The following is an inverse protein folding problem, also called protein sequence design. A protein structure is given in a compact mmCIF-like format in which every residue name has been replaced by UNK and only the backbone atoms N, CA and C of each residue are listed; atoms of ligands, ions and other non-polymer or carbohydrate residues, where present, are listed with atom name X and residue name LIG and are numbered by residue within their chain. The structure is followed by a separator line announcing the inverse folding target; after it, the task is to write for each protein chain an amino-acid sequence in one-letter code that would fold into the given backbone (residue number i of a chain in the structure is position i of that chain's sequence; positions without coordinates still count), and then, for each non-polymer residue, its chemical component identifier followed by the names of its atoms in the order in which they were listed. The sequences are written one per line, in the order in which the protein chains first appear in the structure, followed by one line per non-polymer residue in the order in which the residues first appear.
data_IF_604750299908
#
_entry.id   IF_604750299908
#
_cell.length_a   1.000
_cell.length_b   1.000
_cell.length_c   1.000
_cell.angle_alpha   90.00
_cell.angle_beta   90.00
_cell.angle_gamma   90.00
#
_symmetry.space_group_name_H-M   'P 1'
#
loop_
_entity.id
_entity.type
_entity.pdbx_description
1 polymer ?
#
# COMPACT_ATOMS: atom_id res chain seq x y z
N UNK A 1 -17.23 10.89 12.31
CA UNK A 1 -15.57 10.45 12.27
C UNK A 1 -15.20 10.01 11.12
N UNK A 2 -14.80 10.61 10.28
CA UNK A 2 -14.05 10.07 8.97
C UNK A 2 -12.85 9.46 8.99
N UNK A 3 -12.45 8.50 9.23
CA UNK A 3 -10.93 8.04 8.83
C UNK A 3 -10.40 8.38 7.76
N UNK A 4 -9.55 9.76 7.33
CA UNK A 4 -9.12 10.21 6.61
C UNK A 4 -8.46 9.06 5.28
N UNK A 5 -8.08 9.24 4.43
CA UNK A 5 -7.38 8.34 3.79
C UNK A 5 -6.21 8.38 3.35
N UNK A 6 -5.82 9.74 4.22
CA UNK A 6 -4.53 9.92 5.06
C UNK A 6 -4.26 8.92 5.73
N UNK A 7 -5.00 8.76 6.68
CA UNK A 7 -4.90 8.07 7.65
C UNK A 7 -4.57 6.43 7.89
N UNK A 8 -5.51 6.14 6.99
CA UNK A 8 -5.57 4.76 6.52
C UNK A 8 -4.35 4.39 5.82
N UNK A 9 -3.60 5.33 4.76
CA UNK A 9 -2.28 5.02 4.27
C UNK A 9 -1.20 4.96 4.99
N UNK A 10 -1.52 5.74 5.85
CA UNK A 10 -0.54 5.70 7.21
C UNK A 10 -0.69 4.03 7.89
N UNK A 11 -1.74 3.55 8.35
CA UNK A 11 -1.91 2.52 8.44
C UNK A 11 -1.20 1.59 7.81
N UNK A 12 -1.47 1.39 6.51
CA UNK A 12 -0.43 0.36 5.39
C UNK A 12 0.64 0.05 5.68
N UNK A 13 1.25 1.46 5.65
CA UNK A 13 2.85 2.04 5.42
C UNK A 13 3.21 1.43 7.22
N UNK A 14 2.56 1.31 8.19
CA UNK A 14 2.96 1.06 9.31
C UNK A 14 3.04 -0.73 9.32
N UNK A 15 2.13 -1.42 8.58
CA UNK A 15 2.03 -3.07 8.23
C UNK A 15 2.94 -3.37 7.59
N UNK A 16 3.46 -2.18 5.99
CA UNK A 16 4.32 -2.72 5.70
C UNK A 16 5.89 -2.48 6.16
N UNK A 17 6.34 -1.19 7.28
CA UNK A 17 6.94 -1.51 7.87
C UNK A 17 7.13 -2.30 9.13
N UNK A 18 6.11 -3.36 9.70
CA UNK A 18 5.88 -4.19 10.41
C UNK A 18 6.68 -5.47 9.66
N UNK A 19 6.46 -5.48 8.36
CA UNK A 19 6.67 -6.71 7.47
C UNK A 19 8.33 -6.60 7.40
N UNK A 20 8.95 -5.33 6.99
CA UNK A 20 10.15 -5.33 7.08
C UNK A 20 11.10 -5.53 8.33
N UNK A 21 10.23 -5.34 9.20
CA UNK A 21 11.22 -5.31 10.84
C UNK A 21 10.99 -6.78 11.24
N UNK A 22 9.94 -7.56 10.75
CA UNK A 22 10.26 -8.98 11.19
C UNK A 22 10.74 -10.25 9.72
N UNK A 23 11.25 -9.20 9.06
CA UNK A 23 12.20 -9.67 7.80
C UNK A 23 11.42 -10.63 6.82
N UNK A 24 9.58 -10.71 6.91
CA UNK A 24 9.38 -11.00 5.80
C UNK A 24 9.27 -10.49 4.57
N UNK A 25 9.56 -9.76 4.40
CA UNK A 25 9.78 -8.99 2.78
C UNK A 25 10.91 -7.96 3.39
N UNK A 26 11.98 -8.05 2.03
CA UNK A 26 13.45 -7.33 2.40
C UNK A 26 13.33 -5.72 2.39
N UNK A 27 14.01 -5.18 3.08
CA UNK A 27 13.89 -3.64 3.33
C UNK A 27 14.17 -3.03 1.56
N UNK A 28 14.59 -3.57 0.56
CA UNK A 28 14.27 -3.17 -0.78
C UNK A 28 12.35 -3.19 -1.33
N UNK A 29 11.95 -4.22 -0.84
CA UNK A 29 10.76 -4.32 -1.57
C UNK A 29 9.75 -3.46 -0.21
N UNK A 30 10.33 -3.83 1.06
CA UNK A 30 9.48 -2.42 2.11
C UNK A 30 9.07 -1.04 1.42
N UNK A 31 10.43 -0.67 0.79
CA UNK A 31 11.10 1.50 0.39
C UNK A 31 10.09 0.83 -0.68
N UNK A 32 10.23 0.34 -1.57
CA UNK A 32 9.20 0.51 -2.62
C UNK A 32 7.47 0.11 -2.52
N UNK A 33 7.27 -0.35 -1.69
CA UNK A 33 5.42 -0.05 -1.82
C UNK A 33 5.37 1.04 -0.84
N UNK A 34 6.70 1.24 0.25
CA UNK A 34 6.65 2.50 1.18
C UNK A 34 6.00 3.99 -0.11
N UNK A 35 7.23 3.59 -0.30
CA UNK A 35 7.30 5.26 -1.63
C UNK A 35 6.23 5.26 -2.76
N UNK A 36 5.42 4.34 -2.48
CA UNK A 36 4.03 4.18 -3.67
C UNK A 36 2.94 4.64 -2.37
N UNK A 37 2.86 4.32 -1.23
CA UNK A 37 2.08 4.84 -0.15
C UNK A 37 2.31 5.93 -0.23
N UNK A 38 3.26 6.69 0.12
CA UNK A 38 3.95 8.38 0.66
C UNK A 38 3.32 9.37 -0.97
N UNK A 39 3.70 8.65 -2.13
CA UNK A 39 2.96 9.35 -3.11
C UNK A 39 1.70 9.75 -3.65
N UNK A 40 1.16 8.58 -2.53
CA UNK A 40 -0.61 8.52 -3.01
C UNK A 40 -1.07 9.43 -1.62
N UNK A 41 -0.62 9.42 -0.63
CA UNK A 41 -0.72 10.59 0.61
C UNK A 41 -0.11 11.63 -0.20
N UNK A 42 0.76 12.10 -0.56
CA UNK A 42 1.23 13.12 -0.82
C UNK A 42 -0.10 14.03 -1.83
N UNK A 43 -0.58 12.57 -2.86
CA UNK A 43 -1.43 12.73 -3.74
C UNK A 43 -2.63 13.47 -3.31
N UNK A 44 -3.47 12.75 -2.16
CA UNK A 44 -4.52 12.73 -1.58
C UNK A 44 -4.07 14.17 -0.57
N UNK A 45 -3.28 14.73 -0.26
CA UNK A 45 -2.64 15.77 0.72
C UNK A 45 -3.04 17.62 -0.25
N UNK A 46 -2.88 16.94 -1.75
CA UNK A 46 -2.65 17.80 -2.34
C UNK A 46 -4.85 17.93 -3.49
N UNK A 47 -5.44 17.08 -2.91
CA UNK A 47 -6.73 17.07 -3.23
C UNK A 47 -6.74 15.78 -4.79
N UNK A 48 -5.51 15.36 -5.04
CA UNK A 48 -5.40 14.31 -6.56
C UNK A 48 -5.80 13.02 -6.22
N UNK A 49 -6.94 13.36 -6.39
CA UNK A 49 -7.55 11.52 -5.89
C UNK A 49 -7.32 10.72 -6.79
N UNK A 50 -7.41 11.01 -8.82
CA UNK A 50 -7.01 10.44 -9.96
C UNK A 50 -5.50 9.60 -9.49
N UNK A 51 -4.43 10.51 -9.20
CA UNK A 51 -2.65 10.43 -8.80
C UNK A 51 -3.04 9.23 -8.14
N UNK A 52 -3.37 9.61 -6.80
CA UNK A 52 -3.24 8.76 -5.57
C UNK A 52 -4.30 7.07 -6.03
N UNK A 53 -4.92 7.04 -6.84
CA UNK A 53 -5.58 5.43 -7.13
C UNK A 53 -4.52 4.83 -8.41
N UNK A 54 -3.63 5.96 -9.21
CA UNK A 54 -2.96 5.21 -9.74
C UNK A 54 -1.80 4.53 -8.90
N UNK A 55 -1.37 5.46 -8.09
CA UNK A 55 0.01 4.81 -7.14
C UNK A 55 -0.46 3.79 -6.32
N UNK A 56 -1.92 3.88 -5.82
CA UNK A 56 -2.92 2.25 -4.76
C UNK A 56 -2.91 1.45 -6.43
N UNK A 57 -3.23 1.42 -7.67
CA UNK A 57 -3.23 0.50 -8.39
C UNK A 57 -1.39 -0.21 -8.69
N UNK A 58 -0.58 0.25 -8.81
CA UNK A 58 0.52 0.08 -8.68
C UNK A 58 1.24 -0.58 -7.86
N UNK A 59 0.81 -0.07 -6.48
CA UNK A 59 1.11 -0.79 -5.21
C UNK A 59 0.01 -2.35 -5.27
N UNK A 60 -0.37 -2.44 -6.04
CA UNK A 60 -1.51 -3.81 -5.90
C UNK A 60 -0.56 -4.27 -6.79
N UNK A 61 0.11 -4.21 -8.50
CA UNK A 61 0.82 -4.88 -9.37
C UNK A 61 2.14 -5.48 -8.53
N UNK A 62 2.22 -4.61 -7.94
CA UNK A 62 3.67 -4.59 -7.18
C UNK A 62 3.45 -5.72 -5.81
N UNK A 63 2.67 -5.65 -5.07
CA UNK A 63 2.47 -6.83 -4.18
C UNK A 63 2.09 -8.37 -4.97
N UNK A 64 1.25 -7.78 -5.96
CA UNK A 64 1.10 -9.01 -6.95
C UNK A 64 2.21 -10.17 -7.53
N UNK A 65 3.95 -8.74 -8.05
CA UNK A 65 4.61 -9.39 -8.39
C UNK A 65 6.00 -10.02 -6.98
N UNK A 66 5.78 -9.37 -6.71
CA UNK A 66 6.07 -10.11 -4.99
C UNK A 66 5.65 -11.35 -4.81
N UNK A 67 4.26 -11.62 -4.25
CA UNK A 67 3.91 -12.92 -4.21
C UNK A 67 4.16 -14.19 -5.42
N UNK A 68 3.76 -13.18 -6.36
CA UNK A 68 4.21 -14.29 -7.91
C UNK A 68 5.76 -14.72 -7.93
N UNK A 69 6.52 -13.86 -7.23
CA UNK A 69 7.67 -14.27 -7.08
C UNK A 69 8.49 -15.07 -5.99
N UNK A 70 7.94 -15.11 -5.30
CA UNK A 70 7.92 -16.00 -4.01
C UNK A 70 8.66 -14.40 -2.84
N UNK A 71 8.63 -13.58 -2.98
CA UNK A 71 9.02 -12.54 -2.31
C UNK A 71 8.20 -12.15 -0.75
N UNK A 72 7.01 -12.89 -1.02
CA UNK A 72 5.93 -12.41 -0.15
C UNK A 72 4.83 -13.43 0.06
N UNK A 73 4.42 -13.82 1.38
CA UNK A 73 3.22 -15.05 1.53
C UNK A 73 2.33 -14.50 0.96
N UNK A 74 1.72 -15.67 0.57
CA UNK A 74 0.06 -15.45 -0.28
C UNK A 74 -0.81 -15.22 0.78
N UNK A 75 -0.41 -15.47 2.07
CA UNK A 75 -1.40 -14.64 3.05
C UNK A 75 -0.83 -12.82 3.66
N UNK A 76 0.21 -13.12 3.22
CA UNK A 76 0.76 -11.45 3.55
C UNK A 76 0.38 -10.44 2.25
N UNK A 77 0.35 -11.15 1.46
CA UNK A 77 0.09 -10.26 0.10
C UNK A 77 -1.91 -10.54 -0.03
N UNK A 78 -2.53 -11.70 0.40
CA UNK A 78 -3.88 -10.98 0.48
C UNK A 78 -4.28 -10.07 1.49
N UNK A 79 -3.47 -10.11 2.63
CA UNK A 79 -3.58 -9.21 3.56
C UNK A 79 -3.48 -7.87 3.02
N UNK A 80 -2.09 -7.28 2.46
CA UNK A 80 -1.96 -6.04 1.99
C UNK A 80 -2.87 -5.63 1.10
N UNK A 81 -3.33 -6.28 -0.21
CA UNK A 81 -4.31 -6.11 -0.69
C UNK A 81 -5.71 -5.98 -0.07
N UNK A 82 -6.35 -6.28 0.47
CA UNK A 82 -7.57 -5.78 1.73
C UNK A 82 -7.43 -4.92 2.07
N UNK A 83 -6.17 -4.07 2.55
CA UNK A 83 -5.82 -2.99 2.78
C UNK A 83 -6.29 -1.77 1.64
N UNK A 84 -5.46 -2.16 0.62
CA UNK A 84 -5.10 -1.24 -0.54
C UNK A 84 -6.71 -1.22 -1.01
N UNK A 85 -6.89 -2.26 -1.55
CA UNK A 85 -8.41 -2.42 -2.20
C UNK A 85 -9.27 -1.31 -1.48
N UNK A 86 -9.58 -1.27 0.35
CA UNK A 86 -10.25 -0.96 0.74
C UNK A 86 -9.98 0.94 0.84
N UNK A 87 -8.65 1.18 0.58
CA UNK A 87 -8.83 2.30 0.35
C UNK A 87 -8.95 3.19 -0.46
N UNK A 88 -8.74 2.60 -1.49
CA UNK A 88 -9.03 2.27 -3.19
C UNK A 88 -10.84 2.67 -3.29
N UNK A 89 -11.30 2.06 -2.50
CA UNK A 89 -13.15 1.68 -2.22
C UNK A 89 -13.60 3.17 -1.65
N UNK A 90 -12.90 3.55 -0.82
CA UNK A 90 -13.01 5.01 -0.16
C UNK A 90 -12.53 6.25 -0.80
N UNK A 91 -11.84 6.19 -1.81
CA UNK A 91 -11.93 6.87 -3.07
C UNK A 91 -12.26 7.21 -3.69
N UNK A 92 -13.53 5.84 -4.41
CA UNK A 92 -14.18 5.81 -5.71
C UNK A 92 -13.63 5.20 -6.49
N UNK A 93 -12.62 4.08 -6.33
CA UNK A 93 -12.04 3.52 -6.99
C UNK A 93 -11.93 1.65 -6.53
#
# INVERSE_FOLDING_TARGET
MVLTAAAALDSVAAQVRRLVSSAVISSGNGNSLLAKIDAAAKSLGKGNVTPALNQLGALLNEIDAMESSGRISASDAAALRTWVTRIRGTLGG
#
